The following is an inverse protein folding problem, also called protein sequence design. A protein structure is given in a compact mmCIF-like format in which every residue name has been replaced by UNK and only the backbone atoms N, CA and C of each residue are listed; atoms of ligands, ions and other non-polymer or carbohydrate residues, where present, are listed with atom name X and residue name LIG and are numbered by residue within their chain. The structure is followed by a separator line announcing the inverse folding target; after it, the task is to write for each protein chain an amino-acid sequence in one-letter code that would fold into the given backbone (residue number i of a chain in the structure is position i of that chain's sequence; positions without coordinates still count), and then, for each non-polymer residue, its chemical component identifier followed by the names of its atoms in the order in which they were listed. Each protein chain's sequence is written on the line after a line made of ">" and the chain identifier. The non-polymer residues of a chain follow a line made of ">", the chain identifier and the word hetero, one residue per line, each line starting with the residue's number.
data_IF_379304289763
#
_entry.id   IF_379304289763
#
_cell.length_a   1.000
_cell.length_b   1.000
_cell.length_c   1.000
_cell.angle_alpha   90.00
_cell.angle_beta   90.00
_cell.angle_gamma   90.00
#
_symmetry.space_group_name_H-M   'P 1'
#
loop_
_entity.id
_entity.type
_entity.pdbx_description
1 polymer ?
#
# COMPACT_ATOMS: atom_id res chain seq x y z
N UNK A 1 -3.71 2.04 -31.47
CA UNK A 1 -4.45 0.53 -30.97
C UNK A 1 -3.81 0.58 -28.98
N UNK A 2 -4.55 1.37 -28.20
CA UNK A 2 -3.70 1.06 -27.00
C UNK A 2 -4.08 0.30 -26.16
N UNK A 3 -3.91 -0.78 -26.11
CA UNK A 3 -4.10 -1.99 -24.64
C UNK A 3 -3.62 -1.26 -23.76
N UNK A 4 -5.32 -0.83 -22.87
CA UNK A 4 -5.40 -0.96 -21.84
C UNK A 4 -5.44 -2.29 -21.14
N UNK A 5 -4.63 -2.55 -20.45
CA UNK A 5 -4.75 -3.78 -19.78
C UNK A 5 -6.01 -3.55 -18.76
N UNK A 6 -7.20 -3.63 -18.76
CA UNK A 6 -8.77 -3.81 -18.40
C UNK A 6 -8.32 -4.92 -16.78
N UNK A 7 -7.43 -4.56 -16.35
CA UNK A 7 -6.85 -5.53 -15.53
C UNK A 7 -8.35 -4.70 -14.28
N UNK A 8 -9.07 -5.99 -14.01
CA UNK A 8 -10.35 -5.67 -13.24
C UNK A 8 -10.32 -4.79 -12.19
N UNK A 9 -10.97 -3.90 -11.19
CA UNK A 9 -10.84 -2.83 -10.09
C UNK A 9 -10.38 -4.12 -9.38
N UNK A 10 -10.94 -5.14 -8.91
CA UNK A 10 -11.29 -6.06 -7.98
C UNK A 10 -9.76 -6.63 -8.26
N UNK A 11 -9.45 -6.95 -8.96
CA UNK A 11 -8.05 -7.78 -9.32
C UNK A 11 -6.90 -6.86 -8.92
N UNK A 12 -6.70 -5.56 -9.73
CA UNK A 12 -6.25 -4.22 -9.20
C UNK A 12 -5.78 -4.29 -7.88
N UNK A 13 -7.08 -3.95 -6.99
CA UNK A 13 -6.92 -3.70 -5.30
C UNK A 13 -6.85 -5.00 -4.85
N UNK A 14 -6.86 -6.08 -4.98
CA UNK A 14 -6.15 -7.29 -4.84
C UNK A 14 -4.63 -7.51 -4.48
N UNK A 15 -4.16 -7.05 -5.90
CA UNK A 15 -2.93 -7.19 -6.31
C UNK A 15 -2.25 -5.75 -5.27
N UNK A 16 -2.45 -4.83 -5.26
CA UNK A 16 -2.08 -3.94 -4.03
C UNK A 16 -2.07 -4.41 -2.64
N UNK A 17 -3.81 -4.74 -2.20
CA UNK A 17 -3.44 -5.20 -0.90
C UNK A 17 -2.46 -6.34 -0.69
N UNK A 18 -2.02 -7.62 -1.43
CA UNK A 18 -0.89 -8.86 -1.46
C UNK A 18 -0.15 -7.86 -1.39
N UNK A 19 0.52 -7.13 -2.32
CA UNK A 19 1.82 -6.50 -2.26
C UNK A 19 2.08 -5.44 -0.88
N UNK A 20 0.99 -4.60 -0.38
CA UNK A 20 1.71 -4.17 0.42
C UNK A 20 1.66 -5.25 1.26
N UNK A 21 0.79 -6.28 2.32
CA UNK A 21 0.81 -6.99 3.26
C UNK A 21 2.48 -7.77 3.40
N UNK A 22 3.13 -7.83 2.32
CA UNK A 22 4.22 -9.02 2.09
C UNK A 22 5.22 -7.83 3.19
N UNK A 23 4.96 -7.01 3.43
CA UNK A 23 6.06 -6.10 4.45
C UNK A 23 6.54 -6.63 5.43
N UNK A 24 5.25 -7.10 6.20
CA UNK A 24 6.21 -7.29 7.57
C UNK A 24 6.63 -8.48 7.68
N UNK A 25 6.36 -9.57 6.93
CA UNK A 25 6.68 -11.14 6.39
C UNK A 25 8.07 -10.58 6.15
N UNK A 26 8.25 -9.62 5.07
CA UNK A 26 9.77 -9.42 4.61
C UNK A 26 10.83 -8.76 5.64
N UNK A 27 10.31 -8.14 6.70
CA UNK A 27 10.63 -7.22 7.37
C UNK A 27 11.74 -8.55 8.38
N UNK A 28 10.36 -9.17 8.77
CA UNK A 28 10.79 -10.40 9.25
C UNK A 28 12.24 -11.54 8.79
N UNK A 29 11.72 -11.54 7.67
CA UNK A 29 12.77 -12.16 6.72
C UNK A 29 14.67 -11.23 6.52
N UNK A 30 14.32 -9.65 6.64
CA UNK A 30 15.09 -8.98 6.46
C UNK A 30 16.01 -9.05 7.95
N UNK A 31 15.47 -8.82 8.93
CA UNK A 31 16.05 -9.21 10.20
C UNK A 31 17.05 -10.71 10.55
N UNK A 32 17.05 -11.61 9.41
CA UNK A 32 18.08 -12.32 9.43
C UNK A 32 19.39 -11.92 8.59
N UNK A 33 20.14 -11.95 8.86
CA UNK A 33 21.48 -11.43 8.95
C UNK A 33 21.93 -12.42 7.65
N UNK A 34 21.04 -13.10 6.20
CA UNK A 34 21.53 -13.41 5.23
C UNK A 34 21.53 -12.54 3.82
N UNK A 35 22.13 -12.21 2.86
CA UNK A 35 22.63 -12.21 1.91
C UNK A 35 21.38 -11.60 1.07
N UNK A 36 20.32 -11.68 1.36
CA UNK A 36 19.46 -10.88 0.93
C UNK A 36 18.48 -9.74 1.55
N UNK A 37 19.66 -9.28 2.14
CA UNK A 37 19.24 -8.36 3.42
C UNK A 37 19.00 -7.35 2.82
N UNK A 38 19.76 -7.24 1.68
CA UNK A 38 19.95 -5.44 0.77
C UNK A 38 18.61 -5.28 0.08
N UNK A 39 18.24 -6.88 -0.32
CA UNK A 39 17.05 -6.73 -1.84
C UNK A 39 15.82 -6.63 -0.90
N UNK A 40 16.21 -7.52 0.40
CA UNK A 40 14.77 -6.80 1.02
C UNK A 40 14.28 -5.91 1.89
N UNK A 41 15.28 -5.17 1.98
CA UNK A 41 15.44 -3.60 2.70
C UNK A 41 14.72 -2.99 1.57
N UNK A 42 15.52 -3.13 -0.23
CA UNK A 42 14.92 -2.45 -0.90
C UNK A 42 13.60 -2.38 -1.56
N UNK A 43 13.16 -3.65 -1.28
CA UNK A 43 11.60 -3.97 -1.86
C UNK A 43 10.92 -3.39 -0.50
N UNK A 44 10.92 -3.10 0.87
CA UNK A 44 10.24 -2.80 2.03
C UNK A 44 10.94 -1.07 1.92
N UNK A 45 11.49 -0.42 1.48
CA UNK A 45 11.67 1.01 1.05
C UNK A 45 10.63 1.50 -0.29
N UNK A 46 10.38 0.65 -0.99
CA UNK A 46 9.63 0.80 -2.48
C UNK A 46 7.66 0.39 -2.17
N UNK A 47 7.60 -0.11 -1.14
CA UNK A 47 6.02 -0.23 -0.60
C UNK A 47 5.87 0.95 0.37
N UNK A 48 6.72 1.47 0.75
CA UNK A 48 6.77 2.95 1.94
C UNK A 48 6.84 3.95 0.78
N UNK A 49 7.73 4.44 -0.17
CA UNK A 49 7.51 5.41 -0.92
C UNK A 49 5.65 4.92 -1.96
N UNK A 50 5.32 4.07 -2.00
CA UNK A 50 3.97 4.04 -2.78
C UNK A 50 2.71 4.64 -1.51
N UNK A 51 3.42 4.27 -0.47
CA UNK A 51 2.22 4.67 0.50
C UNK A 51 2.11 6.28 0.77
N UNK A 52 3.61 6.83 0.59
CA UNK A 52 4.01 8.64 1.08
C UNK A 52 3.70 9.32 -0.17
N UNK A 53 3.66 8.60 -1.91
CA UNK A 53 3.39 8.99 -2.88
C UNK A 53 1.45 9.11 -2.88
N UNK A 54 0.67 8.16 -2.40
CA UNK A 54 -0.96 7.97 -2.02
C UNK A 54 -1.37 9.08 -1.07
N UNK A 55 -0.36 9.18 0.19
CA UNK A 55 -0.47 10.31 1.20
C UNK A 55 -0.49 11.64 0.95
N UNK A 56 0.77 11.69 0.20
CA UNK A 56 1.01 13.28 -0.86
C UNK A 56 -0.56 13.80 -1.66
N UNK A 57 -0.92 12.48 -2.35
CA UNK A 57 -2.32 13.60 -3.37
C UNK A 57 -3.53 12.91 -2.47
N UNK A 58 -3.58 11.89 -1.66
CA UNK A 58 -4.87 12.17 -0.72
C UNK A 58 -4.36 11.23 0.65
N UNK A 59 -4.39 12.20 1.65
CA UNK A 59 -3.83 12.09 2.64
C UNK A 59 -4.47 10.48 3.53
N UNK A 60 -5.60 10.69 3.67
CA UNK A 60 -7.30 9.75 4.10
C UNK A 60 -6.63 8.45 3.37
N UNK A 61 -6.20 8.72 1.62
CA UNK A 61 -6.12 7.45 1.29
C UNK A 61 -4.45 6.84 1.53
N UNK A 62 -3.70 7.40 2.35
CA UNK A 62 -2.53 7.12 2.58
C UNK A 62 -2.54 6.52 4.18
N UNK A 63 -2.87 7.25 5.08
CA UNK A 63 -3.43 6.64 6.20
C UNK A 63 -3.66 5.42 6.48
N UNK A 64 -4.64 5.54 5.27
CA UNK A 64 -5.60 3.86 5.26
C UNK A 64 -4.35 3.14 4.70
N UNK A 65 -3.64 3.09 4.03
CA UNK A 65 -2.93 2.35 3.67
C UNK A 65 -1.70 1.99 4.59
N UNK A 66 -1.39 2.53 5.07
CA UNK A 66 -0.07 2.93 6.02
C UNK A 66 -0.80 1.98 7.31
N UNK A 67 -1.90 2.08 7.87
CA UNK A 67 -2.73 1.82 9.22
C UNK A 67 -3.18 0.22 8.90
N UNK A 68 -3.38 0.22 7.69
CA UNK A 68 -4.70 -1.44 7.16
C UNK A 68 -3.23 -2.45 6.85
N UNK A 69 -2.55 -2.18 6.01
CA UNK A 69 -1.51 -2.91 5.34
C UNK A 69 -0.38 -2.87 5.39
N UNK A 70 0.29 -1.68 6.19
CA UNK A 70 1.68 -1.60 6.88
C UNK A 70 1.30 -2.19 8.33
N UNK A 71 0.94 -1.66 8.92
CA UNK A 71 0.59 -1.21 10.91
C UNK A 71 -0.55 -2.63 11.15
N UNK A 72 -1.07 -3.11 10.10
CA UNK A 72 -1.84 -4.06 10.52
C UNK A 72 -3.44 -4.13 11.59
N UNK A 73 -3.22 -2.36 11.57
CA UNK A 73 -4.48 -1.89 12.48
C UNK A 73 -5.41 -2.40 12.46
N UNK A 74 -6.70 -2.68 13.03
CA UNK A 74 -8.04 -2.67 13.23
C UNK A 74 -8.91 -1.65 12.22
N UNK A 75 -10.14 -1.96 11.55
CA UNK A 75 -10.53 -0.89 11.30
C UNK A 75 -10.76 0.20 11.89
N UNK A 76 -11.27 -0.27 13.39
CA UNK A 76 -11.91 0.74 14.29
C UNK A 76 -10.24 2.02 14.68
N UNK A 77 -9.58 0.90 14.47
CA UNK A 77 -8.09 1.20 15.28
C UNK A 77 -7.96 2.80 14.34
N UNK A 78 -7.95 2.24 12.92
CA UNK A 78 -7.48 3.02 11.71
C UNK A 78 -8.76 4.46 11.53
N UNK A 79 -10.21 4.12 11.88
CA UNK A 79 -10.80 4.98 12.04
C UNK A 79 -10.12 6.51 13.28
N UNK A 80 -10.17 5.93 14.27
CA UNK A 80 -9.50 6.56 15.51
C UNK A 80 -7.62 7.32 14.47
N UNK A 81 -7.10 6.95 14.10
CA UNK A 81 -6.04 7.33 13.41
C UNK A 81 -6.54 8.37 12.39
N UNK A 82 -7.50 8.40 11.75
CA UNK A 82 -8.08 9.43 10.76
C UNK A 82 -8.99 10.24 11.47
N UNK A 83 -9.29 10.34 12.45
CA UNK A 83 -9.96 11.01 13.22
C UNK A 83 -8.80 12.11 13.91
N UNK A 84 -7.43 11.66 14.24
CA UNK A 84 -6.79 12.68 15.14
C UNK A 84 -6.29 13.13 14.03
N UNK A 85 -6.69 13.20 12.52
CA UNK A 85 -6.13 13.87 11.22
C UNK A 85 -7.23 15.09 11.01
N UNK A 86 -8.15 15.17 11.78
CA UNK A 86 -9.49 15.56 11.18
C UNK A 86 -10.14 15.22 10.48
N UNK A 87 -9.91 14.28 10.37
CA UNK A 87 -10.90 13.22 9.02
C UNK A 87 -11.76 11.88 9.92
N UNK A 88 -13.26 12.65 9.65
CA UNK A 88 -13.99 11.99 10.14
C UNK A 88 -14.96 10.96 8.53
N UNK A 89 -14.57 9.55 8.94
CA UNK A 89 -14.99 8.66 8.31
C UNK A 89 -16.13 7.60 8.68
N UNK A 90 -17.25 7.44 8.19
CA UNK A 90 -18.28 5.96 9.03
C UNK A 90 -17.53 4.82 8.55
N UNK A 91 -17.78 3.62 9.14
CA UNK A 91 -17.31 2.39 8.88
C UNK A 91 -17.75 2.07 7.52
N UNK A 92 -19.14 2.47 6.86
CA UNK A 92 -19.75 1.97 5.48
C UNK A 92 -18.36 2.84 4.70
N UNK A 93 -18.56 4.26 5.10
CA UNK A 93 -17.42 5.00 3.97
C UNK A 93 -16.13 4.42 4.18
N UNK A 94 -15.53 3.81 4.79
CA UNK A 94 -14.20 3.35 5.47
C UNK A 94 -13.77 2.43 4.14
N UNK A 95 -15.02 1.29 3.60
CA UNK A 95 -14.89 0.50 2.69
C UNK A 95 -14.42 0.96 1.57
N UNK A 96 -15.14 1.86 0.99
CA UNK A 96 -15.17 2.68 -0.44
C UNK A 96 -13.81 3.34 -0.20
N UNK A 97 -13.23 3.98 0.64
CA UNK A 97 -11.88 4.62 0.78
C UNK A 97 -11.20 3.97 0.77
N UNK A 98 -11.19 2.57 1.15
CA UNK A 98 -10.17 1.75 1.51
C UNK A 98 -9.88 0.83 0.43
N UNK A 99 -10.87 0.55 -0.98
CA UNK A 99 -10.84 0.25 -2.21
C UNK A 99 -10.22 1.45 -3.10
N UNK A 100 -10.44 2.61 -3.25
CA UNK A 100 -9.69 3.97 -3.46
C UNK A 100 -8.36 3.81 -3.73
N UNK A 101 -8.05 3.74 -2.42
CA UNK A 101 -6.62 3.62 -1.46
C UNK A 101 -6.04 2.55 -2.07
N UNK A 102 -6.38 1.57 -2.80
CA UNK A 102 -5.49 0.37 -3.27
C UNK A 102 -5.98 0.36 -4.69
N UNK A 103 -6.54 0.99 -4.95
CA UNK A 103 -6.15 1.14 -6.15
C UNK A 103 -5.59 2.48 -6.85
N UNK A 104 -5.49 3.64 -6.05
CA UNK A 104 -4.04 4.64 -6.20
C UNK A 104 -2.76 3.89 -6.00
N UNK A 105 -2.68 2.99 -4.68
CA UNK A 105 -1.59 2.32 -4.33
C UNK A 105 -1.14 1.63 -5.86
N UNK A 106 -1.86 0.59 -6.38
CA UNK A 106 -1.28 -0.05 -7.60
C UNK A 106 -1.09 0.67 -8.81
N UNK A 107 -1.22 1.78 -9.07
CA UNK A 107 -1.05 2.47 -10.04
C UNK A 107 0.61 2.83 -9.83
N UNK A 108 1.21 3.16 -8.51
CA UNK A 108 2.30 3.56 -8.10
C UNK A 108 2.84 2.05 -7.89
N UNK A 109 2.45 0.85 -7.92
CA UNK A 109 3.17 -0.11 -8.09
C UNK A 109 4.08 -0.18 -8.92
N UNK A 110 5.78 -0.90 -8.86
CA UNK A 110 6.70 -1.00 -9.86
C UNK A 110 6.12 -2.44 -10.70
N UNK A 111 5.22 -2.09 -11.95
CA UNK A 111 4.72 -2.80 -12.68
C UNK A 111 6.44 -3.95 -13.23
N UNK A 112 5.83 -5.03 -13.35
CA UNK A 112 7.19 -5.78 -13.80
C UNK A 112 8.07 -5.08 -14.94
N UNK A 113 7.56 -4.34 -15.72
CA UNK A 113 8.41 -3.48 -16.82
C UNK A 113 9.35 -2.17 -16.25
N UNK A 114 9.20 -1.76 -15.41
CA UNK A 114 10.40 -0.76 -14.71
C UNK A 114 11.46 -1.47 -14.40
N UNK A 115 12.58 -1.77 -15.74
CA UNK A 115 13.96 -1.92 -15.71
C UNK A 115 14.47 -0.85 -14.47
N UNK A 116 15.14 -1.65 -13.32
CA UNK A 116 16.09 -1.05 -12.42
C UNK A 116 16.97 -0.40 -13.23
N UNK A 117 16.53 1.11 -13.32
CA UNK A 117 18.04 1.28 -13.90
C UNK A 117 19.26 1.47 -13.07
N UNK A 118 20.40 0.35 -12.97
CA UNK A 118 21.81 0.70 -12.28
C UNK A 118 22.26 1.97 -12.06
#
# INVERSE_FOLDING_TARGET
>A
MSIIPTTEPSVASNRAKTYLKQYKSWILVSLRQDSNHSEAIYQCKERLKVVEHVKGDDLASGIILDCRFIKKYSTQRTIEQLASHNITITVSNFYHRQRKALLMAYELMPKSNTKIVK
#
